data_IF_990493352522
#
_entry.id   IF_990493352522
#
_cell.length_a   1.000
_cell.length_b   1.000
_cell.length_c   1.000
_cell.angle_alpha   90.00
_cell.angle_beta   90.00
_cell.angle_gamma   90.00
#
_symmetry.space_group_name_H-M   'P 1'
#
loop_
_entity.id
_entity.type
_entity.pdbx_description
1 polymer ?
#
# COMPACT_ATOMS: atom_id res chain seq x y z
N UNK A 1 13.61 0.87 12.19
CA UNK A 1 14.43 -0.30 12.36
C UNK A 1 13.96 -1.67 12.63
N UNK A 2 13.83 -1.64 14.19
CA UNK A 2 12.81 -2.25 15.33
C UNK A 2 11.82 -3.59 15.00
N UNK A 3 11.46 -1.45 14.53
CA UNK A 3 9.82 -1.84 14.64
C UNK A 3 9.36 -3.19 13.04
N UNK A 4 9.78 -3.02 11.94
CA UNK A 4 10.08 -3.00 10.68
C UNK A 4 10.32 -4.73 10.79
N UNK A 5 11.34 -4.95 11.83
CA UNK A 5 12.37 -6.31 11.82
C UNK A 5 11.46 -6.87 12.82
N UNK A 6 10.60 -6.68 13.55
CA UNK A 6 9.89 -7.33 14.41
C UNK A 6 8.42 -7.74 13.86
N UNK A 7 7.94 -6.67 13.36
CA UNK A 7 6.73 -7.07 12.70
C UNK A 7 6.77 -7.97 11.52
N UNK A 8 7.72 -8.46 10.60
CA UNK A 8 8.24 -9.35 9.93
C UNK A 8 8.76 -10.48 10.55
N UNK A 9 9.16 -11.14 11.64
CA UNK A 9 9.56 -11.84 12.35
C UNK A 9 7.87 -12.82 13.28
N UNK A 10 7.16 -11.54 13.41
CA UNK A 10 5.90 -12.06 14.14
C UNK A 10 5.11 -12.50 12.35
N UNK A 11 5.26 -12.08 11.42
CA UNK A 11 4.51 -11.94 10.49
C UNK A 11 4.86 -13.45 9.49
N UNK A 12 6.13 -13.94 9.92
CA UNK A 12 7.11 -15.31 9.17
C UNK A 12 6.18 -16.17 10.04
N UNK A 13 5.35 -16.26 10.93
CA UNK A 13 5.00 -17.44 11.51
C UNK A 13 3.23 -17.68 11.10
N UNK A 14 2.77 -16.32 10.43
CA UNK A 14 1.52 -16.81 10.00
C UNK A 14 1.67 -16.71 7.93
N UNK A 15 2.82 -17.16 7.50
CA UNK A 15 3.37 -17.29 5.99
C UNK A 15 3.01 -15.95 5.84
N UNK A 16 3.38 -15.13 5.93
CA UNK A 16 2.94 -13.72 5.17
C UNK A 16 4.35 -13.16 4.62
N UNK A 17 4.09 -12.62 3.33
CA UNK A 17 5.23 -11.76 2.90
C UNK A 17 5.83 -10.79 2.94
N UNK A 18 6.90 -10.62 3.49
CA UNK A 18 8.18 -9.25 3.78
C UNK A 18 6.88 -7.98 3.69
N UNK A 19 6.83 -7.07 4.88
CA UNK A 19 6.44 -6.06 4.95
C UNK A 19 7.57 -4.96 4.71
N UNK A 20 6.69 -3.86 3.83
CA UNK A 20 7.95 -2.54 3.44
C UNK A 20 6.96 -1.50 4.17
N UNK A 21 7.78 -0.33 4.38
CA UNK A 21 6.74 1.19 4.02
C UNK A 21 6.18 1.13 3.04
N UNK A 22 4.98 1.26 2.98
CA UNK A 22 3.99 1.64 1.65
C UNK A 22 3.81 3.31 1.22
N UNK A 23 4.63 3.75 0.20
CA UNK A 23 4.37 4.98 -0.22
C UNK A 23 2.69 5.52 -0.59
N UNK A 24 2.15 4.64 -1.26
CA UNK A 24 0.67 4.95 -2.02
C UNK A 24 -0.19 4.59 -0.33
N UNK A 25 0.14 3.80 0.52
CA UNK A 25 -1.10 3.76 1.54
C UNK A 25 -0.97 4.82 2.65
N UNK A 26 0.43 5.42 2.76
CA UNK A 26 0.29 6.38 3.37
C UNK A 26 0.11 7.91 3.59
N UNK A 27 0.22 7.74 1.83
CA UNK A 27 0.04 9.32 1.27
C UNK A 27 -1.67 9.69 1.18
N UNK A 28 -2.45 8.26 0.81
CA UNK A 28 -3.73 8.62 0.87
C UNK A 28 -4.33 8.70 2.47
N UNK A 29 -3.44 7.92 3.56
CA UNK A 29 -3.70 8.03 4.88
C UNK A 29 -3.80 9.35 5.29
N UNK A 30 -2.47 10.20 4.86
CA UNK A 30 -2.22 11.10 5.45
C UNK A 30 -3.07 12.44 4.52
N UNK A 31 -4.03 12.00 3.21
CA UNK A 31 -4.51 12.63 2.66
C UNK A 31 -5.82 12.40 3.39
N UNK A 32 -6.35 11.74 3.54
CA UNK A 32 -7.21 10.88 4.51
C UNK A 32 -7.73 12.30 5.93
N UNK A 33 -6.72 12.64 6.38
CA UNK A 33 -6.48 13.54 7.65
C UNK A 33 -6.52 12.21 9.08
N UNK A 34 -5.86 11.13 8.72
CA UNK A 34 -5.84 10.06 10.19
C UNK A 34 -4.69 10.60 10.71
N UNK A 35 -4.73 11.07 11.65
CA UNK A 35 -3.30 11.38 12.83
C UNK A 35 -2.90 9.93 14.08
N UNK A 36 -3.72 9.03 13.84
CA UNK A 36 -3.45 8.01 14.48
C UNK A 36 -3.13 6.34 13.97
N UNK A 37 -2.48 5.96 14.42
CA UNK A 37 -2.01 4.43 14.18
C UNK A 37 -3.42 3.53 14.38
N UNK A 38 -4.46 3.58 14.36
CA UNK A 38 -5.67 3.16 14.67
C UNK A 38 -6.37 2.60 13.43
N UNK A 39 -6.11 3.91 12.44
CA UNK A 39 -6.25 3.53 10.82
C UNK A 39 -5.91 2.08 9.94
N UNK A 40 -4.57 2.15 10.85
CA UNK A 40 -3.96 0.86 10.04
C UNK A 40 -4.45 -0.32 10.68
N UNK A 41 -4.54 -0.30 12.00
CA UNK A 41 -5.34 -1.53 12.92
C UNK A 41 -6.99 -1.47 11.79
N UNK A 42 -7.96 -0.69 12.17
CA UNK A 42 -8.95 -0.85 11.36
C UNK A 42 -9.17 -0.87 9.71
N UNK A 43 -7.99 -0.68 9.12
CA UNK A 43 -7.23 -1.51 7.37
C UNK A 43 -7.25 -2.95 7.72
N UNK A 44 -6.74 -3.46 8.60
CA UNK A 44 -6.25 -4.50 8.77
C UNK A 44 -7.23 -5.59 8.97
N UNK A 45 -8.00 -5.10 9.74
CA UNK A 45 -9.36 -5.85 11.02
C UNK A 45 -10.93 -5.66 9.29
N UNK A 46 -10.56 -4.96 8.92
CA UNK A 46 -11.36 -4.38 7.26
C UNK A 46 -10.80 -5.77 6.57
N UNK A 47 -9.76 -6.13 5.95
CA UNK A 47 -9.13 -6.92 5.53
C UNK A 47 -9.31 -8.37 5.88
N UNK A 48 -9.13 -8.68 6.73
CA UNK A 48 -9.98 -9.62 7.98
C UNK A 48 -11.16 -10.27 7.40
N UNK A 49 -12.18 -9.36 7.76
CA UNK A 49 -13.43 -9.67 7.49
C UNK A 49 -13.77 -10.14 5.53
N UNK A 50 -13.13 -8.97 5.27
CA UNK A 50 -13.43 -8.70 3.80
C UNK A 50 -13.10 -10.23 3.08
N UNK A 51 -11.87 -10.61 3.84
CA UNK A 51 -11.49 -12.38 3.34
C UNK A 51 -12.66 -13.47 3.79
N UNK A 52 -12.88 -13.03 5.34
CA UNK A 52 -13.46 -13.94 5.48
C UNK A 52 -15.21 -14.37 5.23
N UNK A 53 -15.57 -12.84 4.86
CA UNK A 53 -17.21 -13.08 4.00
C UNK A 53 -17.04 -12.67 2.56
N UNK A 54 -15.97 -12.16 1.66
CA UNK A 54 -15.91 -12.21 0.30
C UNK A 54 -15.08 -12.76 -0.10
N UNK A 55 -14.69 -13.93 0.28
CA UNK A 55 -13.63 -14.74 -0.47
C UNK A 55 -14.31 -15.48 -1.90
N UNK A 56 -15.45 -15.90 -1.66
CA UNK A 56 -16.63 -16.40 -2.66
C UNK A 56 -16.41 -15.51 -4.29
N UNK A 57 -16.41 -14.48 -3.76
CA UNK A 57 -16.36 -12.89 -4.45
C UNK A 57 -15.08 -12.68 -4.95
N UNK A 58 -14.03 -12.66 -4.81
CA UNK A 58 -12.55 -12.92 -5.38
C UNK A 58 -12.35 -13.69 -5.96
N UNK A 59 -12.75 -14.95 -5.87
CA UNK A 59 -12.53 -16.10 -7.17
C UNK A 59 -12.82 -15.57 -8.70
N UNK A 60 -14.09 -14.96 -9.03
CA UNK A 60 -14.50 -14.52 -10.13
C UNK A 60 -13.77 -13.64 -10.80
N UNK A 61 -12.49 -12.63 -10.06
CA UNK A 61 -11.76 -11.49 -10.83
C UNK A 61 -10.70 -11.75 -11.06
N UNK A 62 -11.08 -11.24 -12.81
CA UNK A 62 -9.71 -11.68 -13.69
C UNK A 62 -8.55 -11.15 -13.40
N UNK A 63 -7.34 -12.26 -13.26
CA UNK A 63 -6.11 -11.73 -13.28
C UNK A 63 -5.47 -10.41 -13.99
N UNK A 64 -5.98 -10.44 -15.47
CA UNK A 64 -5.99 -9.52 -16.24
C UNK A 64 -6.33 -7.82 -15.44
N UNK A 65 -7.76 -7.85 -15.00
CA UNK A 65 -8.10 -6.61 -14.08
C UNK A 65 -6.94 -5.86 -12.91
N UNK A 66 -7.03 -7.28 -12.31
CA UNK A 66 -5.38 -6.79 -11.08
C UNK A 66 -4.52 -5.98 -11.42
N UNK A 67 -3.97 -6.78 -12.84
CA UNK A 67 -2.87 -6.52 -13.13
C UNK A 67 -2.75 -4.90 -13.98
N UNK A 68 -4.17 -4.55 -14.69
CA UNK A 68 -4.51 -3.70 -14.98
C UNK A 68 -4.28 -2.26 -14.28
N UNK A 69 -5.06 -2.71 -12.58
CA UNK A 69 -5.07 -1.80 -11.58
C UNK A 69 -3.60 -1.34 -10.83
N UNK A 70 -3.25 -2.16 -10.96
CA UNK A 70 -1.92 -2.42 -10.55
C UNK A 70 -0.61 -1.04 -11.25
N UNK A 71 -0.98 -1.11 -12.82
CA UNK A 71 -0.25 -0.29 -13.95
C UNK A 71 -0.87 1.27 -13.58
N UNK A 72 -2.32 1.33 -13.66
CA UNK A 72 -2.77 2.38 -13.36
C UNK A 72 -2.17 3.34 -12.08
N UNK A 73 -2.10 2.52 -10.90
CA UNK A 73 -1.70 3.03 -9.60
C UNK A 73 -0.14 3.51 -9.83
N UNK A 74 0.20 2.48 -11.03
CA UNK A 74 2.12 2.93 -10.51
C UNK A 74 2.39 4.12 -11.23
N UNK A 75 1.10 4.43 -12.67
CA UNK A 75 1.22 5.74 -13.16
C UNK A 75 0.77 6.98 -12.93
N UNK A 76 0.00 6.83 -11.30
CA UNK A 76 -0.56 7.51 -10.58
C UNK A 76 0.75 8.62 -9.64
N UNK A 77 1.68 7.43 -9.16
CA UNK A 77 2.45 7.63 -8.36
C UNK A 77 3.68 8.12 -8.77
N UNK A 78 3.52 8.28 -10.31
CA UNK A 78 4.85 8.91 -11.29
C UNK A 78 4.48 10.34 -10.86
N UNK A 79 4.98 11.66 -9.96
CA UNK A 79 4.93 12.66 -10.26
C UNK A 79 5.40 13.54 -11.48
N UNK A 80 5.18 13.46 -12.72
CA UNK A 80 5.75 13.92 -14.26
C UNK A 80 6.42 15.30 -13.77
N UNK A 81 5.15 15.73 -12.71
CA UNK A 81 5.27 17.56 -12.71
C UNK A 81 6.80 18.45 -11.99
N UNK A 82 7.36 17.41 -11.35
CA UNK A 82 8.35 17.39 -10.72
C UNK A 82 9.68 17.33 -10.86
N UNK A 83 9.56 16.34 -12.04
CA UNK A 83 10.77 15.62 -13.00
C UNK A 83 11.70 17.28 -13.32
N UNK A 84 10.83 18.61 -14.38
CA UNK A 84 11.23 19.06 -14.88
C UNK A 84 11.80 20.49 -13.76
N UNK A 85 11.39 20.20 -12.49
CA UNK A 85 11.57 21.38 -11.47
C UNK A 85 12.95 20.93 -11.03
N UNK A 86 12.74 19.60 -10.63
CA UNK A 86 14.38 18.93 -9.97
C UNK A 86 15.43 19.10 -10.74
N UNK A 87 15.01 19.19 -12.19
CA UNK A 87 16.67 19.28 -12.97
C UNK A 87 17.11 20.81 -13.14
N UNK A 88 15.83 21.69 -12.69
CA UNK A 88 16.14 23.11 -12.60
C UNK A 88 16.91 23.49 -11.46
N UNK A 89 16.72 22.64 -10.55
CA UNK A 89 17.10 23.16 -9.31
C UNK A 89 18.73 22.92 -8.48
N UNK A 90 19.40 21.26 -9.73
CA UNK A 90 20.54 20.60 -9.97
C UNK A 90 21.68 21.47 -10.64
N UNK A 91 21.18 22.92 -11.18
CA UNK A 91 21.74 23.19 -12.34
C UNK A 91 22.19 24.55 -11.38
N UNK A 92 22.50 24.37 -10.00
CA UNK A 92 23.06 25.73 -9.20
C UNK A 92 24.34 25.03 -8.79
#
# INVERSE_FOLDING_TARGET
MIALGVSNILGSFVRSMPVTGSFTRTAVNNASGVCTQLGGAFTGLLILVALGFLTGTFYYIPKASLAGLIMCAMFFMVEYEMVPLLWKTKSE
#
